data_IF_516557595113
#
_entry.id   IF_516557595113
#
_cell.length_a   1.000
_cell.length_b   1.000
_cell.length_c   1.000
_cell.angle_alpha   90.00
_cell.angle_beta   90.00
_cell.angle_gamma   90.00
#
_symmetry.space_group_name_H-M   'P 1'
#
loop_
_entity.id
_entity.type
_entity.pdbx_description
1 polymer ?
#
# COMPACT_ATOMS: atom_id res chain seq x y z
N UNK A 1 21.96 12.82 -7.59
CA UNK A 1 21.76 11.08 -7.10
C UNK A 1 21.13 10.58 -8.24
N UNK A 2 21.27 9.20 -8.49
CA UNK A 2 20.88 8.26 -9.49
C UNK A 2 19.46 7.90 -9.56
N UNK A 3 18.35 7.42 -9.66
CA UNK A 3 17.38 6.25 -9.61
C UNK A 3 17.56 5.56 -10.84
N UNK A 4 17.29 4.00 -10.22
CA UNK A 4 17.11 3.08 -11.44
C UNK A 4 15.60 2.59 -11.73
N UNK A 5 15.26 3.12 -12.88
CA UNK A 5 13.83 2.99 -13.68
C UNK A 5 13.35 1.50 -13.58
N UNK A 6 11.92 1.25 -12.92
CA UNK A 6 12.12 -0.25 -12.55
C UNK A 6 11.19 -0.39 -14.28
N UNK A 7 11.01 -0.14 -15.35
CA UNK A 7 10.70 -0.63 -16.37
C UNK A 7 11.73 -0.96 -17.16
N UNK A 8 12.75 -0.14 -17.78
CA UNK A 8 13.77 -0.71 -17.95
C UNK A 8 15.22 -0.27 -17.89
N UNK A 9 15.18 -0.62 -16.76
CA UNK A 9 16.32 -0.89 -15.47
C UNK A 9 17.67 -0.52 -15.80
N UNK A 10 17.61 0.97 -16.76
CA UNK A 10 18.49 1.83 -16.60
C UNK A 10 18.78 3.00 -15.40
N UNK A 11 20.04 3.52 -14.60
CA UNK A 11 20.46 4.22 -13.92
C UNK A 11 19.82 5.82 -14.42
N UNK A 12 19.34 6.93 -13.53
CA UNK A 12 18.82 7.62 -14.11
C UNK A 12 19.23 9.10 -13.46
N UNK A 13 19.75 10.25 -13.96
CA UNK A 13 19.46 11.19 -12.62
C UNK A 13 18.19 11.70 -12.27
N UNK A 14 18.23 11.93 -11.07
CA UNK A 14 17.06 12.42 -9.97
C UNK A 14 16.18 13.48 -10.84
N UNK A 15 16.54 14.00 -11.45
CA UNK A 15 15.99 15.50 -12.33
C UNK A 15 15.22 15.22 -14.19
N UNK A 16 15.76 13.84 -14.27
CA UNK A 16 15.04 13.05 -15.58
C UNK A 16 14.19 11.72 -15.04
N UNK A 17 14.17 11.66 -13.73
CA UNK A 17 13.77 10.35 -13.79
C UNK A 17 12.06 10.11 -13.72
N UNK A 18 11.46 11.24 -13.29
CA UNK A 18 9.79 11.47 -13.37
C UNK A 18 9.15 11.15 -14.78
N UNK A 19 10.06 12.03 -16.18
CA UNK A 19 9.80 12.27 -17.33
C UNK A 19 9.98 10.96 -18.26
N UNK A 20 11.00 10.43 -17.55
CA UNK A 20 11.64 8.98 -18.13
C UNK A 20 10.54 7.91 -18.08
N UNK A 21 10.28 7.56 -16.90
CA UNK A 21 9.41 7.21 -16.24
C UNK A 21 7.55 7.45 -16.84
N UNK A 22 7.24 8.53 -17.22
CA UNK A 22 6.00 8.99 -17.54
C UNK A 22 6.01 8.55 -19.02
N UNK A 23 7.22 8.58 -19.57
CA UNK A 23 7.32 8.24 -21.17
C UNK A 23 7.06 6.29 -21.30
N UNK A 24 7.28 5.52 -20.17
CA UNK A 24 6.39 4.49 -19.96
C UNK A 24 5.53 3.79 -19.74
N UNK A 25 4.65 4.91 -19.17
CA UNK A 25 3.36 4.60 -18.94
C UNK A 25 1.98 5.66 -19.80
N UNK A 26 3.34 5.94 -21.18
CA UNK A 26 2.13 6.36 -22.03
C UNK A 26 1.21 5.68 -22.65
N UNK A 27 0.22 6.01 -22.71
CA UNK A 27 -1.06 5.52 -23.62
C UNK A 27 -0.54 4.87 -24.91
N UNK A 28 -1.03 3.99 -25.05
CA UNK A 28 -1.15 3.29 -26.80
C UNK A 28 -1.88 4.05 -27.89
N UNK A 29 -2.56 4.03 -28.84
CA UNK A 29 -3.69 4.34 -29.73
C UNK A 29 -4.93 3.10 -28.72
N UNK A 30 -4.44 1.47 -28.91
CA UNK A 30 -5.52 1.03 -27.89
C UNK A 30 -5.65 0.48 -26.34
N UNK A 31 -5.03 2.04 -26.23
CA UNK A 31 -4.86 1.95 -24.90
C UNK A 31 -4.23 1.49 -23.71
N UNK A 32 -3.36 0.56 -24.12
CA UNK A 32 -2.29 0.04 -23.52
C UNK A 32 -1.17 0.94 -22.95
N UNK A 33 -0.69 0.81 -21.96
CA UNK A 33 0.70 1.50 -21.52
C UNK A 33 2.11 0.42 -22.34
N UNK A 34 2.65 1.96 -22.99
CA UNK A 34 4.04 1.24 -23.73
C UNK A 34 4.40 0.42 -22.97
N UNK A 35 4.89 0.06 -21.82
CA UNK A 35 5.84 -0.52 -21.41
C UNK A 35 5.11 -1.12 -20.04
N UNK A 36 5.67 -1.95 -19.50
CA UNK A 36 5.15 -2.66 -18.04
C UNK A 36 6.83 -2.88 -17.26
N UNK A 37 6.19 -2.65 -15.83
CA UNK A 37 6.90 -2.70 -14.42
C UNK A 37 7.55 -4.18 -14.92
N UNK A 38 8.75 -4.58 -15.26
CA UNK A 38 9.49 -5.82 -15.04
C UNK A 38 10.68 -5.96 -14.05
N UNK A 39 10.71 -7.18 -13.80
CA UNK A 39 12.28 -7.28 -12.84
C UNK A 39 13.76 -7.22 -13.88
N UNK A 40 14.58 -7.42 -13.22
CA UNK A 40 15.94 -6.73 -14.30
C UNK A 40 15.84 -8.44 -15.61
N UNK A 41 16.50 -7.95 -16.02
CA UNK A 41 16.24 -9.49 -17.40
C UNK A 41 17.03 -10.94 -16.87
N UNK A 42 18.09 -10.34 -16.37
CA UNK A 42 18.90 -11.34 -15.64
C UNK A 42 17.92 -12.40 -14.48
N UNK A 43 17.29 -11.96 -13.83
CA UNK A 43 16.37 -12.48 -12.77
C UNK A 43 15.04 -12.73 -13.59
N UNK A 44 14.70 -12.48 -14.74
CA UNK A 44 13.66 -13.31 -15.09
C UNK A 44 13.82 -14.81 -15.59
N UNK A 45 14.77 -15.60 -15.85
CA UNK A 45 15.02 -16.77 -16.10
C UNK A 45 14.92 -17.34 -15.23
N UNK A 46 14.11 -17.38 -13.80
CA UNK A 46 13.95 -18.43 -12.85
C UNK A 46 12.82 -18.91 -13.36
N UNK A 47 12.59 -20.75 -13.89
CA UNK A 47 11.96 -21.47 -13.63
C UNK A 47 11.37 -21.73 -15.16
N UNK A 48 10.22 -22.74 -15.20
CA UNK A 48 9.64 -23.17 -16.02
C UNK A 48 8.28 -22.84 -16.51
N UNK A 49 8.30 -22.18 -17.38
CA UNK A 49 7.19 -21.20 -18.15
C UNK A 49 5.80 -22.25 -18.78
N UNK A 50 5.87 -24.04 -19.09
CA UNK A 50 5.08 -24.51 -19.24
C UNK A 50 3.93 -24.75 -18.58
N UNK A 51 3.75 -24.54 -17.28
CA UNK A 51 2.86 -24.16 -16.36
C UNK A 51 2.22 -23.58 -16.08
N UNK A 52 2.78 -22.36 -16.41
CA UNK A 52 1.81 -20.92 -16.39
C UNK A 52 1.11 -20.16 -17.35
N UNK A 53 -0.10 -19.91 -16.73
CA UNK A 53 -1.16 -19.63 -17.45
C UNK A 53 -0.83 -18.42 -18.53
N UNK A 54 -1.25 -18.00 -19.73
CA UNK A 54 -0.49 -17.19 -20.80
C UNK A 54 -1.81 -16.35 -21.00
N UNK A 55 -3.30 -16.67 -21.51
CA UNK A 55 -3.81 -15.87 -22.01
C UNK A 55 -5.01 -15.82 -21.13
N UNK A 56 -5.69 -15.02 -20.96
CA UNK A 56 -6.97 -14.70 -20.40
C UNK A 56 -8.40 -14.16 -20.61
N UNK A 57 -9.56 -14.36 -20.05
CA UNK A 57 -10.68 -13.88 -20.39
C UNK A 57 -11.40 -12.44 -20.12
N UNK A 58 -11.94 -11.26 -20.42
CA UNK A 58 -12.82 -11.08 -19.95
C UNK A 58 -14.36 -11.10 -20.43
N UNK A 59 -15.26 -11.97 -19.52
CA UNK A 59 -16.46 -12.46 -19.75
C UNK A 59 -17.42 -11.35 -19.87
N UNK A 60 -16.90 -10.08 -19.55
CA UNK A 60 -18.07 -8.87 -20.13
C UNK A 60 -17.82 -8.70 -21.54
N UNK A 61 -16.69 -8.79 -22.09
CA UNK A 61 -16.56 -8.24 -23.13
C UNK A 61 -16.63 -9.44 -23.91
N UNK A 62 -15.93 -10.69 -23.79
CA UNK A 62 -15.38 -11.70 -24.58
C UNK A 62 -14.19 -11.82 -24.82
N UNK A 63 -13.24 -10.86 -24.70
CA UNK A 63 -11.76 -10.36 -25.32
C UNK A 63 -11.37 -11.68 -24.72
N UNK A 64 -9.84 -11.89 -25.36
CA UNK A 64 -8.94 -12.74 -24.63
C UNK A 64 -7.61 -11.35 -25.33
N UNK A 65 -6.89 -11.71 -24.08
CA UNK A 65 -5.62 -11.08 -23.78
C UNK A 65 -4.50 -11.86 -23.43
N UNK A 66 -3.44 -11.75 -24.35
CA UNK A 66 -2.39 -12.61 -24.16
C UNK A 66 -1.73 -11.78 -23.13
N UNK A 67 -1.05 -12.77 -21.79
CA UNK A 67 0.23 -11.88 -21.13
C UNK A 67 1.93 -12.22 -21.66
N UNK A 68 2.61 -11.40 -22.14
CA UNK A 68 3.67 -11.58 -22.90
C UNK A 68 4.61 -12.00 -21.92
N UNK A 69 5.25 -12.80 -21.86
CA UNK A 69 6.47 -13.99 -21.43
C UNK A 69 7.32 -13.42 -20.46
N UNK A 70 7.71 -12.30 -20.62
CA UNK A 70 8.15 -11.09 -19.87
C UNK A 70 7.59 -10.76 -18.53
N UNK A 71 6.68 -10.40 -18.65
CA UNK A 71 5.24 -10.36 -17.63
C UNK A 71 5.26 -11.30 -16.50
N UNK A 72 5.12 -12.03 -17.45
CA UNK A 72 5.00 -13.66 -16.87
C UNK A 72 5.95 -13.92 -15.78
N UNK A 73 7.17 -14.19 -16.20
CA UNK A 73 8.32 -14.65 -15.83
C UNK A 73 8.92 -13.52 -14.48
N UNK A 74 8.36 -11.95 -14.89
CA UNK A 74 8.85 -10.88 -13.81
C UNK A 74 7.57 -11.42 -12.52
N UNK A 75 6.15 -11.73 -12.77
CA UNK A 75 5.68 -12.32 -12.14
C UNK A 75 5.84 -13.26 -11.14
N UNK A 76 6.45 -14.70 -11.38
CA UNK A 76 7.01 -15.39 -11.08
C UNK A 76 8.17 -15.26 -10.26
N UNK A 77 8.49 -14.03 -10.32
CA UNK A 77 9.96 -13.71 -9.58
C UNK A 77 9.23 -12.79 -8.44
N UNK A 78 8.80 -11.93 -8.67
CA UNK A 78 7.97 -10.89 -7.62
C UNK A 78 6.70 -11.06 -7.74
N UNK A 79 5.57 -11.82 -6.96
CA UNK A 79 3.68 -11.46 -7.13
C UNK A 79 3.20 -9.69 -6.63
N UNK A 80 4.00 -9.08 -6.08
CA UNK A 80 3.80 -8.26 -5.39
C UNK A 80 4.22 -6.84 -6.71
N UNK A 81 4.69 -6.88 -7.64
CA UNK A 81 4.47 -6.36 -8.71
C UNK A 81 4.11 -5.46 -9.21
N UNK A 82 3.02 -6.04 -9.38
CA UNK A 82 1.61 -5.63 -10.52
C UNK A 82 0.74 -5.18 -9.39
N UNK A 83 -0.58 -4.09 -9.56
CA UNK A 83 -1.44 -3.88 -9.16
C UNK A 83 -2.65 -4.78 -9.70
N UNK A 84 -3.61 -4.15 -9.24
CA UNK A 84 -4.90 -5.36 -9.08
C UNK A 84 -6.30 -4.91 -10.45
N UNK A 85 -5.63 -4.52 -11.60
CA UNK A 85 -6.13 -4.32 -12.33
C UNK A 85 -4.97 -4.87 -13.66
N UNK A 86 -5.69 -5.12 -14.90
CA UNK A 86 -4.69 -5.92 -15.99
C UNK A 86 -5.71 -4.86 -17.36
N UNK A 87 -4.85 -4.82 -18.62
CA UNK A 87 -5.25 -4.59 -19.78
C UNK A 87 -6.34 -5.35 -20.07
N UNK A 88 -6.99 -4.90 -20.95
CA UNK A 88 -7.94 -6.07 -21.85
C UNK A 88 -8.15 -5.69 -22.94
N UNK A 89 -7.96 -6.21 -24.28
CA UNK A 89 -7.85 -5.92 -25.55
C UNK A 89 -9.06 -5.89 -26.20
N UNK A 90 -10.39 -6.50 -25.65
CA UNK A 90 -11.62 -6.55 -25.79
C UNK A 90 -12.17 -4.85 -25.59
N UNK A 91 -11.73 -4.28 -24.15
CA UNK A 91 -12.45 -3.03 -23.47
C UNK A 91 -11.60 -2.28 -24.17
N UNK A 92 -10.68 -2.16 -24.53
CA UNK A 92 -8.92 -1.22 -24.60
C UNK A 92 -8.96 0.05 -23.59
N UNK A 93 -9.01 -1.15 -22.58
CA UNK A 93 -8.46 -0.60 -20.90
C UNK A 93 -8.17 -1.16 -19.82
N UNK A 94 -7.86 -0.68 -18.77
CA UNK A 94 -7.61 -1.69 -17.37
C UNK A 94 -8.66 -1.73 -16.69
N UNK A 95 -8.73 -2.93 -16.59
CA UNK A 95 -10.34 -3.51 -15.94
C UNK A 95 -9.66 -4.27 -14.61
N UNK A 96 -10.26 -4.42 -13.46
CA UNK A 96 -10.21 -5.31 -12.48
C UNK A 96 -9.57 -6.55 -12.54
N UNK A 97 -8.97 -7.08 -11.74
CA UNK A 97 -8.09 -8.78 -11.91
C UNK A 97 -8.96 -9.59 -11.41
N UNK A 98 -10.36 -9.26 -10.51
CA UNK A 98 -11.49 -9.91 -10.03
C UNK A 98 -12.54 -10.18 -11.11
N UNK A 99 -12.46 -9.28 -12.51
CA UNK A 99 -13.02 -9.97 -13.22
C UNK A 99 -12.54 -10.54 -14.81
N UNK A 100 -11.32 -11.00 -14.32
CA UNK A 100 -10.68 -11.35 -15.32
C UNK A 100 -10.35 -13.26 -15.42
N UNK A 101 -10.29 -13.86 -16.34
CA UNK A 101 -10.01 -15.50 -15.80
C UNK A 101 -8.95 -15.64 -16.60
N UNK A 102 -8.38 -16.54 -16.16
CA UNK A 102 -7.07 -17.55 -16.90
C UNK A 102 -8.21 -18.35 -17.90
N UNK A 103 -7.66 -18.64 -18.94
CA UNK A 103 -8.40 -19.54 -20.16
C UNK A 103 -7.83 -21.03 -20.04
N UNK A 104 -6.83 -20.98 -19.53
CA UNK A 104 -6.17 -22.14 -19.58
C UNK A 104 -6.73 -23.01 -17.88
N UNK A 105 -7.33 -21.93 -16.98
CA UNK A 105 -7.28 -23.12 -15.70
C UNK A 105 -8.63 -22.27 -15.34
N UNK A 106 -9.17 -21.21 -15.87
CA UNK A 106 -10.76 -20.72 -15.47
C UNK A 106 -10.93 -20.00 -13.97
N UNK A 107 -9.48 -20.02 -13.41
CA UNK A 107 -8.94 -19.21 -12.19
C UNK A 107 -8.99 -17.91 -12.77
N UNK A 108 -9.96 -17.22 -11.52
CA UNK A 108 -9.62 -15.61 -11.73
C UNK A 108 -8.30 -15.39 -11.51
N UNK A 109 -8.14 -14.30 -12.25
CA UNK A 109 -6.59 -13.48 -12.41
C UNK A 109 -6.30 -13.19 -10.69
N UNK A 110 -7.22 -12.64 -10.14
CA UNK A 110 -7.20 -12.27 -8.72
C UNK A 110 -6.67 -13.21 -7.72
N UNK A 111 -7.61 -14.42 -7.58
CA UNK A 111 -7.43 -15.98 -6.93
C UNK A 111 -5.97 -16.09 -7.08
N UNK A 112 -5.73 -16.45 -8.54
CA UNK A 112 -4.14 -16.71 -9.18
C UNK A 112 -3.41 -16.19 -8.17
N UNK A 113 -3.48 -14.78 -8.29
CA UNK A 113 -2.87 -13.52 -7.70
C UNK A 113 -2.26 -14.13 -6.28
N UNK A 114 -3.69 -13.90 -5.37
CA UNK A 114 -3.40 -14.20 -3.69
C UNK A 114 -2.84 -15.38 -3.50
N UNK A 115 -3.26 -16.81 -4.08
CA UNK A 115 -2.82 -17.83 -3.93
C UNK A 115 -0.46 -17.83 -4.34
N UNK A 116 -0.45 -16.76 -5.38
CA UNK A 116 1.25 -17.38 -5.53
C UNK A 116 1.66 -15.87 -4.55
N UNK A 117 0.79 -15.11 -4.11
CA UNK A 117 1.50 -14.11 -3.37
C UNK A 117 1.97 -14.57 -1.68
N UNK A 118 0.73 -15.45 -1.34
CA UNK A 118 0.71 -16.61 0.03
C UNK A 118 1.61 -17.53 -0.23
N UNK A 119 1.93 -18.07 -1.32
CA UNK A 119 3.13 -19.24 -1.73
C UNK A 119 4.11 -18.30 -1.36
N UNK A 120 4.84 -17.21 -1.83
CA UNK A 120 5.93 -16.42 -1.69
C UNK A 120 5.70 -16.09 -0.65
N UNK A 121 5.34 -15.43 -0.06
CA UNK A 121 5.74 -15.21 1.85
C UNK A 121 5.91 -16.34 2.36
N UNK A 122 5.34 -17.54 1.86
CA UNK A 122 5.95 -18.94 2.90
C UNK A 122 6.90 -19.00 3.14
N UNK A 123 7.34 -18.99 1.15
CA UNK A 123 8.29 -19.67 0.47
C UNK A 123 9.98 -18.66 1.17
N UNK A 124 9.59 -17.58 1.37
CA UNK A 124 10.48 -16.45 1.44
C UNK A 124 10.75 -16.35 3.01
N UNK A 125 10.16 -16.97 3.91
CA UNK A 125 9.63 -16.72 5.20
C UNK A 125 9.81 -15.35 5.69
N UNK A 126 9.12 -14.40 5.08
CA UNK A 126 8.65 -13.41 5.48
C UNK A 126 7.23 -13.38 6.43
N UNK A 127 7.66 -11.89 7.41
CA UNK A 127 6.65 -12.38 8.59
C UNK A 127 5.23 -11.59 7.85
N UNK A 128 4.24 -12.63 8.14
CA UNK A 128 2.95 -12.34 7.67
C UNK A 128 2.19 -11.24 8.16
N UNK A 129 2.63 -10.59 9.59
CA UNK A 129 2.08 -9.57 9.86
C UNK A 129 2.83 -8.18 9.13
N UNK A 130 3.60 -8.04 8.76
CA UNK A 130 3.86 -7.51 7.67
C UNK A 130 2.50 -7.03 6.16
N UNK A 131 2.19 -7.73 6.51
CA UNK A 131 1.29 -7.95 5.41
C UNK A 131 -0.28 -7.49 5.49
N UNK A 132 -1.24 -6.81 4.87
CA UNK A 132 -2.63 -6.82 5.32
C UNK A 132 -3.31 -8.16 4.65
N UNK A 133 -4.05 -9.18 5.10
CA UNK A 133 -4.99 -10.03 4.51
C UNK A 133 -6.36 -9.77 4.68
N UNK A 134 -6.72 -9.14 3.93
CA UNK A 134 -8.12 -8.65 3.72
C UNK A 134 -9.01 -9.63 2.62
N UNK A 135 -9.94 -8.90 2.04
CA UNK A 135 -10.56 -9.44 0.56
C UNK A 135 -9.64 -9.40 -0.59
N UNK A 136 -8.82 -8.13 -0.67
CA UNK A 136 -7.92 -8.47 -1.66
C UNK A 136 -6.71 -8.91 -1.29
N UNK A 137 -6.50 -10.23 -0.17
CA UNK A 137 -5.51 -11.07 -0.52
C UNK A 137 -4.14 -10.47 0.13
N UNK A 138 -3.06 -10.86 0.22
CA UNK A 138 -2.02 -10.11 0.74
C UNK A 138 -1.35 -9.37 0.36
N UNK A 139 -1.38 -7.73 0.73
CA UNK A 139 -0.72 -6.53 0.26
C UNK A 139 0.34 -6.04 1.40
N UNK A 140 1.45 -5.93 1.38
CA UNK A 140 2.62 -5.15 1.56
C UNK A 140 1.97 -4.21 2.54
N UNK A 141 2.10 -4.46 3.61
CA UNK A 141 1.73 -2.98 4.97
C UNK A 141 2.75 -1.65 4.22
N UNK A 142 2.00 -0.68 3.92
CA UNK A 142 3.39 0.60 3.72
C UNK A 142 3.98 1.01 5.26
N UNK A 143 4.73 0.08 5.18
CA UNK A 143 5.74 0.76 6.45
C UNK A 143 5.40 2.00 6.84
N UNK A 144 5.11 2.11 8.17
CA UNK A 144 4.74 3.55 8.89
C UNK A 144 5.84 3.94 9.67
N UNK A 145 6.80 3.82 8.73
CA UNK A 145 7.93 4.42 8.97
C UNK A 145 8.48 6.04 8.20
N UNK A 146 6.92 6.83 7.32
CA UNK A 146 7.40 7.60 6.42
C UNK A 146 6.59 9.11 6.92
N UNK A 147 5.15 8.42 7.68
CA UNK A 147 4.39 10.14 7.72
C UNK A 147 3.74 10.36 8.97
N UNK A 148 4.74 9.90 10.22
CA UNK A 148 4.95 10.39 11.06
C UNK A 148 4.94 11.89 11.84
N UNK A 149 6.17 12.14 10.70
CA UNK A 149 6.76 13.42 10.88
C UNK A 149 6.12 14.12 10.22
N UNK A 150 5.31 14.54 9.19
CA UNK A 150 4.87 15.58 8.20
C UNK A 150 3.50 16.15 9.26
N UNK A 151 2.69 15.19 9.91
CA UNK A 151 1.39 15.60 10.77
C UNK A 151 1.45 16.61 11.93
N UNK A 152 2.75 17.12 12.36
CA UNK A 152 3.07 18.01 13.17
C UNK A 152 3.17 19.17 12.82
N UNK A 153 3.55 19.20 11.59
CA UNK A 153 3.80 20.46 10.76
C UNK A 153 2.78 21.05 10.23
N UNK A 154 1.69 20.12 9.81
CA UNK A 154 0.23 20.42 9.09
C UNK A 154 -0.34 21.20 10.49
N UNK A 155 -0.58 20.82 11.43
CA UNK A 155 -1.26 21.78 12.39
C UNK A 155 -0.79 22.92 12.49
N UNK A 156 0.92 23.29 12.36
CA UNK A 156 0.84 24.81 12.74
C UNK A 156 1.01 25.28 11.74
N UNK A 157 1.05 24.80 10.54
CA UNK A 157 0.60 26.15 8.96
C UNK A 157 -0.80 25.85 9.07
N UNK A 158 -1.36 25.21 9.16
CA UNK A 158 -3.08 25.34 9.25
C UNK A 158 -3.69 26.43 10.54
N UNK A 159 -3.30 26.15 11.60
CA UNK A 159 -3.05 27.23 12.55
C UNK A 159 -2.86 28.83 11.81
N UNK A 160 -2.31 29.09 11.28
CA UNK A 160 -1.86 30.51 10.26
C UNK A 160 -2.70 30.49 9.39
N UNK A 161 -3.08 29.60 8.55
CA UNK A 161 -3.97 29.67 7.00
C UNK A 161 -5.47 29.78 7.65
N UNK A 162 -6.07 29.13 8.72
CA UNK A 162 -6.68 29.55 9.43
C UNK A 162 -7.03 30.93 10.01
N UNK A 163 -6.35 31.77 10.17
CA UNK A 163 -6.16 32.96 10.63
C UNK A 163 -6.45 34.23 9.42
N UNK A 164 -5.37 33.88 8.35
CA UNK A 164 -5.50 34.39 7.42
C UNK A 164 -6.66 34.18 6.40
N UNK A 165 -7.59 32.73 6.51
CA UNK A 165 -8.94 32.84 5.70
C UNK A 165 -10.15 33.51 6.33
N UNK A 166 -9.70 33.49 7.74
CA UNK A 166 -10.83 34.37 9.04
C UNK A 166 -10.67 35.81 8.50
N UNK A 167 -9.22 36.85 8.29
CA UNK A 167 -9.01 38.02 8.29
C UNK A 167 -9.39 38.25 6.28
N UNK A 168 -9.27 37.16 6.28
CA UNK A 168 -9.84 37.17 4.47
C UNK A 168 -11.30 37.30 4.05
N UNK A 169 -11.98 36.02 4.66
CA UNK A 169 -13.43 36.26 4.84
C UNK A 169 -14.04 37.70 5.26
N UNK A 170 -13.57 38.18 6.76
CA UNK A 170 -14.07 39.66 7.03
C UNK A 170 -13.60 40.75 5.93
N UNK A 171 -12.47 40.66 5.13
CA UNK A 171 -12.25 41.85 4.24
C UNK A 171 -13.23 41.27 2.68
N UNK A 172 -13.46 40.16 2.67
CA UNK A 172 -14.68 39.83 1.32
C UNK A 172 -15.84 40.01 2.12
N UNK A 173 -16.26 40.18 3.29
CA UNK A 173 -17.82 40.24 3.67
C UNK A 173 -17.89 42.12 3.61
N UNK A 174 -16.67 42.79 3.66
CA UNK A 174 -16.60 44.66 3.68
C UNK A 174 -16.39 44.74 2.18
N UNK A 175 -16.25 43.71 1.05
CA UNK A 175 -16.09 44.24 -0.21
C UNK A 175 -17.45 43.79 -0.94
N UNK A 176 -17.92 42.96 -0.45
CA UNK A 176 -19.27 42.31 -0.98
C UNK A 176 -20.89 43.37 -0.53
N UNK A 177 -20.44 44.15 0.49
CA UNK A 177 -21.41 44.90 0.72
C UNK A 177 -21.38 45.87 -0.57
N UNK A 178 -20.59 46.40 -1.37
CA UNK A 178 -20.46 47.48 -2.41
C UNK A 178 -20.69 46.65 -3.61
N UNK A 179 -21.32 45.67 -4.09
CA UNK A 179 -21.06 44.56 -5.33
C UNK A 179 -22.57 43.68 -5.68
N UNK A 180 -23.35 44.01 -4.62
CA UNK A 180 -24.67 42.96 -4.88
C UNK A 180 -25.81 43.92 -6.10
N UNK A 181 -25.03 44.30 -6.94
CA UNK A 181 -25.66 44.69 -8.15
C UNK A 181 -25.47 44.64 -9.48
N UNK A 182 -25.01 43.50 -9.75
CA UNK A 182 -24.88 43.17 -11.14
C UNK A 182 -24.77 41.50 -11.20
N UNK A 183 -25.24 40.85 -12.11
CA UNK A 183 -25.52 39.51 -12.94
C UNK A 183 -26.07 38.50 -11.74
N UNK A 184 -27.45 38.65 -12.65
CA UNK A 184 -27.94 37.46 -12.81
C UNK A 184 -27.77 36.74 -14.23
N UNK A 185 -27.15 35.63 -14.69
CA UNK A 185 -27.35 34.76 -15.53
C UNK A 185 -27.70 33.61 -15.76
N UNK A 186 -28.58 33.09 -16.65
CA UNK A 186 -29.10 31.66 -16.35
C UNK A 186 -28.31 30.69 -17.47
N UNK A 187 -27.74 29.67 -17.01
CA UNK A 187 -26.55 28.71 -17.50
C UNK A 187 -27.43 27.88 -18.49
N UNK A 188 -26.96 27.86 -19.77
CA UNK A 188 -27.52 27.13 -21.02
C UNK A 188 -27.38 25.58 -20.46
N UNK A 189 -28.11 25.08 -21.52
CA UNK A 189 -28.66 23.21 -21.65
C UNK A 189 -27.72 22.32 -21.25
N UNK A 190 -26.59 21.24 -21.15
CA UNK A 190 -26.12 20.38 -21.30
C UNK A 190 -27.66 19.46 -21.82
N UNK A 191 -27.29 19.37 -23.48
CA UNK A 191 -27.32 17.85 -24.24
C UNK A 191 -26.91 17.52 -24.61
N UNK A 192 -25.72 16.81 -24.88
CA UNK A 192 -25.04 16.06 -25.86
C UNK A 192 -25.12 14.58 -25.76
N UNK A 193 -25.99 14.25 -26.82
CA UNK A 193 -26.45 12.72 -27.19
C UNK A 193 -25.33 11.47 -26.80
N UNK A 194 -25.92 10.43 -26.26
CA UNK A 194 -24.78 9.68 -26.17
C UNK A 194 -25.39 8.75 -27.87
N UNK A 195 -23.97 8.05 -28.65
CA UNK A 195 -24.01 7.34 -30.00
C UNK A 195 -25.08 6.05 -29.66
N UNK A 196 -25.92 5.62 -29.72
CA UNK A 196 -26.84 4.40 -30.13
C UNK A 196 -25.65 3.82 -30.35
N UNK A 197 -25.25 2.54 -29.55
CA UNK A 197 -24.71 1.50 -29.88
C UNK A 197 -25.59 0.26 -30.48
N UNK A 198 -24.71 0.00 -31.94
CA UNK A 198 -25.47 -0.74 -32.85
C UNK A 198 -25.86 -2.24 -32.23
N UNK A 199 -27.30 -3.00 -32.47
CA UNK A 199 -27.77 -3.98 -31.64
C UNK A 199 -27.42 -5.47 -32.05
N UNK A 200 -26.32 -5.37 -33.09
CA UNK A 200 -26.65 -7.00 -33.88
C UNK A 200 -25.03 -7.32 -32.97
N UNK A 201 -25.00 -7.74 -31.63
CA UNK A 201 -23.76 -8.49 -31.25
C UNK A 201 -24.60 -10.09 -30.79
N UNK A 202 -24.97 -10.95 -32.22
CA UNK A 202 -24.97 -12.04 -31.69
C UNK A 202 -24.33 -12.81 -30.82
N UNK A 203 -24.69 -13.12 -29.42
CA UNK A 203 -24.42 -13.56 -28.32
C UNK A 203 -23.35 -15.10 -29.02
N UNK A 204 -22.49 -15.31 -29.13
CA UNK A 204 -21.58 -15.95 -29.17
C UNK A 204 -22.10 -17.84 -28.27
N UNK A 205 -22.33 -18.47 -29.15
CA UNK A 205 -23.10 -19.97 -28.75
C UNK A 205 -21.98 -20.68 -28.32
N UNK A 206 -21.43 -20.85 -27.14
CA UNK A 206 -20.27 -21.75 -26.92
C UNK A 206 -21.00 -23.32 -26.65
N UNK A 207 -20.56 -24.05 -27.19
CA UNK A 207 -20.59 -25.35 -27.29
C UNK A 207 -21.06 -26.12 -25.90
N UNK A 208 -21.98 -26.79 -25.45
CA UNK A 208 -22.16 -27.57 -24.04
C UNK A 208 -21.02 -28.04 -23.69
N UNK A 209 -20.28 -27.53 -22.48
CA UNK A 209 -18.78 -28.21 -22.08
C UNK A 209 -19.82 -29.02 -21.11
N UNK A 210 -19.45 -30.31 -20.56
CA UNK A 210 -20.17 -31.36 -19.85
C UNK A 210 -19.70 -31.21 -18.39
N UNK A 211 -20.76 -30.74 -17.59
CA UNK A 211 -20.89 -30.52 -15.94
C UNK A 211 -19.28 -31.48 -15.76
N UNK A 212 -18.48 -30.73 -15.80
CA UNK A 212 -17.08 -30.92 -14.64
C UNK A 212 -17.37 -30.83 -13.53
N UNK A 213 -17.88 -31.96 -12.79
CA UNK A 213 -18.33 -31.94 -11.16
C UNK A 213 -16.78 -30.83 -10.59
N UNK A 214 -17.23 -29.87 -10.26
CA UNK A 214 -16.47 -28.82 -9.62
C UNK A 214 -16.74 -29.02 -8.27
N UNK A 215 -15.24 -29.55 -8.06
CA UNK A 215 -14.89 -30.20 -6.51
C UNK A 215 -15.31 -28.87 -5.61
N UNK A 216 -16.11 -29.79 -5.06
CA UNK A 216 -16.57 -28.84 -3.78
C UNK A 216 -15.18 -27.93 -2.97
N UNK A 217 -14.99 -26.48 -3.54
CA UNK A 217 -14.18 -25.69 -2.95
C UNK A 217 -14.22 -26.47 -1.16
N UNK A 218 -12.98 -25.63 -0.26
CA UNK A 218 -13.12 -25.99 0.88
C UNK A 218 -14.11 -25.38 1.21
N UNK A 219 -15.18 -25.74 2.90
CA UNK A 219 -16.15 -24.78 3.01
C UNK A 219 -15.67 -23.97 3.72
N UNK A 220 -15.64 -22.34 3.04
CA UNK A 220 -15.38 -21.15 3.60
C UNK A 220 -16.03 -20.83 4.84
N UNK A 221 -17.25 -20.98 4.90
CA UNK A 221 -17.72 -20.82 6.64
C UNK A 221 -16.81 -21.66 7.67
N UNK A 222 -16.58 -22.77 7.49
CA UNK A 222 -15.72 -23.59 7.85
C UNK A 222 -14.27 -22.61 8.49
N UNK A 223 -13.54 -22.36 7.45
CA UNK A 223 -12.54 -21.62 7.59
C UNK A 223 -12.42 -20.01 8.56
N UNK A 224 -13.46 -19.67 7.76
CA UNK A 224 -13.72 -17.99 8.51
C UNK A 224 -13.70 -18.30 10.06
N UNK A 225 -15.01 -19.96 10.81
CA UNK A 225 -15.15 -20.00 11.80
C UNK A 225 -13.77 -20.92 12.60
N UNK A 226 -12.95 -21.41 12.26
CA UNK A 226 -11.37 -21.77 12.65
C UNK A 226 -10.78 -20.43 12.76
N UNK A 227 -10.71 -19.60 11.55
CA UNK A 227 -9.94 -18.43 12.00
C UNK A 227 -10.36 -17.13 13.19
N UNK A 228 -11.52 -17.52 13.51
CA UNK A 228 -12.03 -16.73 14.36
C UNK A 228 -11.71 -17.12 16.06
N UNK A 229 -11.92 -18.54 15.81
CA UNK A 229 -11.53 -19.32 16.97
C UNK A 229 -10.19 -18.97 17.35
N UNK A 230 -8.97 -18.69 16.38
CA UNK A 230 -7.72 -18.84 16.84
C UNK A 230 -7.54 -17.17 16.77
N UNK A 231 -8.03 -16.44 16.50
CA UNK A 231 -8.31 -15.07 17.35
C UNK A 231 -8.62 -14.84 18.19
N UNK A 232 -9.21 -15.56 18.94
CA UNK A 232 -9.68 -15.01 20.24
C UNK A 232 -8.77 -16.29 20.80
N UNK A 233 -8.25 -17.18 20.51
CA UNK A 233 -7.31 -17.96 21.71
C UNK A 233 -6.06 -16.97 21.91
N UNK A 234 -5.74 -16.07 20.83
CA UNK A 234 -4.33 -15.47 20.60
C UNK A 234 -4.89 -13.66 21.72
N UNK A 235 -6.35 -13.31 21.24
CA UNK A 235 -6.70 -12.56 22.33
C UNK A 235 -6.64 -12.90 23.84
N UNK A 236 -7.14 -14.40 24.13
CA UNK A 236 -7.12 -14.38 25.74
C UNK A 236 -5.59 -14.73 26.14
N UNK A 237 -4.60 -15.38 25.16
CA UNK A 237 -3.16 -15.28 25.66
C UNK A 237 -2.57 -13.81 25.83
N UNK A 238 -3.06 -13.16 25.21
CA UNK A 238 -2.17 -11.69 25.55
C UNK A 238 -3.26 -11.16 26.85
N UNK A 239 -4.05 -11.01 26.90
CA UNK A 239 -5.00 -10.80 28.51
C UNK A 239 -4.24 -11.27 29.06
N UNK A 240 -4.16 -12.67 29.57
CA UNK A 240 -3.54 -13.36 30.56
C UNK A 240 -2.06 -12.93 30.85
N UNK A 241 -1.18 -12.41 29.73
CA UNK A 241 0.13 -11.93 29.79
C UNK A 241 0.09 -10.55 29.91
N UNK A 242 -0.75 -10.11 30.43
CA UNK A 242 -0.99 -8.52 30.52
C UNK A 242 -1.10 -8.73 32.11
N UNK A 243 -2.34 -9.42 32.35
CA UNK A 243 -2.79 -9.99 33.91
C UNK A 243 -1.50 -10.23 34.63
N UNK A 244 -0.57 -11.25 33.91
CA UNK A 244 0.66 -11.48 34.44
C UNK A 244 1.33 -10.16 34.85
N UNK A 245 2.18 -9.83 33.89
CA UNK A 245 2.75 -8.24 33.76
C UNK A 245 2.20 -7.51 35.38
N UNK A 246 0.85 -7.24 35.59
CA UNK A 246 0.74 -6.74 36.41
C UNK A 246 0.67 -7.03 37.80
N UNK A 247 -0.08 -8.48 37.89
CA UNK A 247 0.35 -9.02 39.63
C UNK A 247 2.03 -9.05 39.57
N UNK A 248 2.97 -9.27 38.71
CA UNK A 248 4.62 -8.79 39.00
C UNK A 248 4.76 -7.62 39.63
N UNK A 249 4.24 -6.57 39.03
CA UNK A 249 3.82 -5.22 39.22
C UNK A 249 3.38 -4.62 40.33
N UNK A 250 2.74 -5.84 41.48
CA UNK A 250 1.88 -5.39 42.55
C UNK A 250 3.14 -5.72 43.30
N UNK A 251 2.97 -4.25 43.93
CA UNK A 251 4.27 -4.25 45.09
C UNK A 251 3.36 -5.19 46.71
N UNK A 252 4.45 -5.84 46.79
CA UNK A 252 4.34 -6.94 47.58
C UNK A 252 3.44 -6.19 49.04
N UNK A 253 2.41 -6.63 49.56
CA UNK A 253 2.17 -6.06 50.43
C UNK A 253 2.56 -6.01 51.82
N UNK A 254 3.18 -5.21 51.95
CA UNK A 254 3.77 -4.92 53.03
C UNK A 254 3.72 -5.71 54.15
N UNK A 255 4.68 -6.29 55.23
CA UNK A 255 4.52 -7.75 55.93
C UNK A 255 4.38 -6.30 57.29
N UNK A 256 3.93 -6.93 58.35
CA UNK A 256 3.77 -6.00 59.18
C UNK A 256 4.42 -5.10 59.74
N UNK A 257 4.15 -3.95 60.65
CA UNK A 257 4.70 -3.02 60.48
C UNK A 257 5.97 -3.12 61.58
N UNK A 258 7.08 -3.93 61.68
CA UNK A 258 8.13 -4.04 62.22
C UNK A 258 9.24 -3.23 62.47
N UNK A 259 9.00 -2.52 63.08
CA UNK A 259 9.78 -1.30 63.48
C UNK A 259 11.12 -0.89 62.43
N UNK A 260 11.29 0.04 61.74
CA UNK A 260 12.45 0.36 60.89
C UNK A 260 12.28 1.39 62.03
N UNK A 261 14.17 0.72 62.46
CA UNK A 261 15.22 1.98 62.41
C UNK A 261 15.47 3.11 61.06
N UNK A 262 14.67 4.30 61.48
CA UNK A 262 15.07 5.49 60.74
C UNK A 262 16.09 5.11 59.62
N UNK A 263 15.55 4.70 58.33
CA UNK A 263 16.73 4.95 56.60
C UNK A 263 17.58 5.66 56.90
N UNK A 264 18.59 5.56 56.23
CA UNK A 264 20.01 6.26 56.40
C UNK A 264 19.26 7.55 54.97
N UNK A 265 19.10 8.56 55.36
CA UNK A 265 18.58 9.74 54.14
C UNK A 265 19.38 9.61 52.95
N UNK A 266 19.19 9.08 52.21
CA UNK A 266 19.42 8.60 50.66
C UNK A 266 18.22 10.00 50.43
N UNK A 267 18.85 10.92 50.14
CA UNK A 267 18.19 12.09 49.72
C UNK A 267 18.61 11.83 47.92
N UNK A 268 17.42 12.36 47.21
CA UNK A 268 17.98 12.13 45.77
C UNK A 268 19.22 13.13 45.49
N UNK A 269 20.15 12.44 45.16
CA UNK A 269 21.40 13.08 44.93
C UNK A 269 21.49 14.04 43.29
N UNK A 270 21.08 15.34 43.52
CA UNK A 270 21.10 16.49 42.08
C UNK A 270 21.75 15.28 41.06
N UNK A 271 23.02 14.56 41.30
CA UNK A 271 23.91 14.06 40.47
C UNK A 271 23.20 13.07 39.84
N UNK A 272 22.09 12.45 40.13
CA UNK A 272 21.48 11.31 38.96
C UNK A 272 21.12 11.69 37.87
N UNK A 273 20.30 13.34 37.98
CA UNK A 273 19.65 14.17 37.33
C UNK A 273 20.15 14.35 36.28
N UNK A 274 21.22 15.21 36.76
CA UNK A 274 22.59 16.07 35.89
C UNK A 274 22.77 15.03 34.56
N UNK A 275 23.20 13.63 35.43
CA UNK A 275 24.41 13.33 34.48
C UNK A 275 22.96 12.60 33.23
N UNK A 276 22.15 12.22 33.91
CA UNK A 276 20.91 12.02 32.57
C UNK A 276 20.55 12.93 32.11
N UNK A 277 20.65 13.90 31.76
CA UNK A 277 19.98 15.06 31.01
C UNK A 277 21.82 15.38 30.37
N UNK A 278 23.15 15.08 31.07
CA UNK A 278 24.31 15.17 30.39
C UNK A 278 24.66 14.46 29.18
N UNK A 279 24.15 12.81 29.34
CA UNK A 279 23.71 11.66 28.36
C UNK A 279 22.85 12.27 26.97
N UNK A 280 21.90 13.08 27.54
CA UNK A 280 20.84 13.14 26.87
C UNK A 280 20.97 14.18 25.69
N UNK A 281 21.90 15.37 26.02
CA UNK A 281 22.38 16.16 25.26
C UNK A 281 23.45 15.46 24.09
N UNK A 282 24.61 14.64 24.91
CA UNK A 282 25.52 14.26 24.01
C UNK A 282 25.21 13.78 23.65
N UNK A 283 24.38 12.65 23.34
CA UNK A 283 23.23 12.23 22.41
C UNK A 283 22.76 12.98 21.24
N UNK A 284 22.18 13.86 21.71
CA UNK A 284 21.67 14.53 20.67
C UNK A 284 22.22 15.30 19.84
N UNK A 285 23.75 15.73 20.12
CA UNK A 285 24.58 16.46 19.67
C UNK A 285 25.62 15.36 18.56
N UNK A 286 25.86 14.18 19.15
CA UNK A 286 26.02 12.97 17.65
C UNK A 286 25.19 13.03 16.80
N UNK A 287 23.65 12.68 17.07
CA UNK A 287 22.87 13.02 16.35
C UNK A 287 22.99 14.33 15.14
N UNK A 288 23.60 15.63 15.54
CA UNK A 288 23.77 16.56 14.77
C UNK A 288 25.03 16.42 13.97
N UNK A 289 25.96 15.81 14.44
CA UNK A 289 27.11 15.62 13.46
C UNK A 289 27.19 14.60 12.64
N UNK A 290 26.05 13.37 12.56
CA UNK A 290 25.86 12.74 11.65
C UNK A 290 25.28 13.12 10.74
N UNK A 291 24.16 14.27 10.56
CA UNK A 291 23.61 14.41 9.81
C UNK A 291 24.45 16.25 9.19
N UNK A 292 25.30 16.31 10.12
CA UNK A 292 26.23 17.88 9.40
C UNK A 292 27.11 17.08 8.54
N UNK A 293 27.75 15.44 8.76
CA UNK A 293 28.61 14.96 8.07
C UNK A 293 27.84 14.53 6.70
N UNK A 294 26.40 14.20 7.07
CA UNK A 294 26.08 13.79 5.91
C UNK A 294 25.97 14.83 4.42
N UNK A 295 25.16 16.08 5.15
CA UNK A 295 24.87 17.14 4.57
C UNK A 295 26.59 18.00 3.35
N UNK A 296 27.40 17.54 4.24
CA UNK A 296 28.74 18.15 3.84
C UNK A 296 29.31 17.02 2.55
N UNK A 297 29.55 15.43 2.57
CA UNK A 297 29.15 14.82 1.90
C UNK A 297 28.36 15.01 0.35
N UNK A 298 27.29 15.27 0.81
CA UNK A 298 26.45 15.68 -0.30
C UNK A 298 26.88 16.89 -1.26
N UNK A 299 27.18 17.66 -0.57
CA UNK A 299 28.10 19.22 -0.93
C UNK A 299 29.32 18.90 -1.79
N UNK A 300 30.22 17.76 -1.36
CA UNK A 300 30.92 17.68 -1.81
C UNK A 300 31.47 16.60 -2.59
N UNK A 301 30.44 16.13 -3.30
CA UNK A 301 30.24 15.10 -4.61
C UNK A 301 30.19 15.60 -5.83
N UNK A 302 30.88 15.81 -6.74
CA UNK A 302 30.89 16.04 -8.05
C UNK A 302 29.97 15.73 -8.98
#
# INVERSE_FOLDING_TARGET
MHKLCPFCHTWLANNIFDEHVASHTRLLPDGQMKDHVTVRPEERFAGDLAKEPRWYVHPKCGGVTGMPEEIIRSYMVDPFLYNESSFCTGCHGYVPTAELFWQETNESLQGASYRRKAEFIQKNHLNPNDFVWDASGPARRKGRGGAGAGLAAVFAVGAVAALFLLGFVVLLGVISVRTRAARRQPAPPMNAGFPAFDRDFQPVQFPDIPQAEIPRGPDIQKMLRESSERMEKQLEVSRQRQEKLLEELRPDPLGPPGGFASPPEFGPTGAGIEDARKRSAEAHQRARDRVNVIRKRMRDRP
#
